data_IF_283125607353
#
_entry.id   IF_283125607353
#
_cell.length_a   1.000
_cell.length_b   1.000
_cell.length_c   1.000
_cell.angle_alpha   90.00
_cell.angle_beta   90.00
_cell.angle_gamma   90.00
#
_symmetry.space_group_name_H-M   'P 1'
#
loop_
_entity.id
_entity.type
_entity.pdbx_description
1 polymer ?
#
# COMPACT_ATOMS: atom_id res chain seq x y z
N UNK A 1 -10.42 10.47 -21.89
CA UNK A 1 -10.54 8.47 -21.50
C UNK A 1 -9.47 7.38 -21.34
N UNK A 2 -9.75 6.54 -20.44
CA UNK A 2 -8.74 5.78 -20.43
C UNK A 2 -9.80 4.62 -20.70
N UNK A 3 -8.89 3.32 -21.39
CA UNK A 3 -9.29 2.08 -22.01
C UNK A 3 -9.59 1.52 -20.68
N UNK A 4 -10.45 0.74 -20.12
CA UNK A 4 -10.62 -0.24 -19.09
C UNK A 4 -9.41 -1.92 -19.57
N UNK A 5 -8.57 -2.32 -18.89
CA UNK A 5 -7.71 -3.32 -19.08
C UNK A 5 -9.06 -4.42 -18.85
N UNK A 6 -9.54 -5.60 -19.51
CA UNK A 6 -9.18 -7.02 -19.79
C UNK A 6 -10.02 -7.67 -18.91
N UNK A 7 -11.18 -8.02 -19.48
CA UNK A 7 -12.00 -9.43 -19.20
C UNK A 7 -11.75 -10.34 -20.14
N UNK A 8 -10.50 -11.17 -19.64
CA UNK A 8 -10.32 -12.73 -19.98
C UNK A 8 -10.88 -13.83 -19.24
N UNK A 9 -10.63 -13.52 -17.66
CA UNK A 9 -11.15 -14.09 -17.17
C UNK A 9 -12.38 -14.83 -16.99
N UNK A 10 -13.55 -14.56 -17.31
CA UNK A 10 -15.19 -14.52 -17.31
C UNK A 10 -15.00 -15.66 -18.54
N UNK A 11 -14.29 -16.02 -19.39
CA UNK A 11 -14.13 -16.80 -20.80
C UNK A 11 -14.35 -17.74 -20.83
N UNK A 12 -12.83 -18.04 -19.79
CA UNK A 12 -12.31 -19.45 -19.67
C UNK A 12 -13.04 -20.09 -18.19
N UNK A 13 -13.89 -19.46 -17.82
CA UNK A 13 -14.79 -20.49 -16.73
C UNK A 13 -15.84 -21.05 -17.62
N UNK A 14 -16.34 -20.64 -18.52
CA UNK A 14 -17.38 -20.60 -19.36
C UNK A 14 -17.27 -21.70 -20.45
N UNK A 15 -15.92 -22.11 -20.90
CA UNK A 15 -15.69 -23.38 -21.74
C UNK A 15 -15.06 -24.16 -21.61
N UNK A 16 -15.12 -24.54 -20.22
CA UNK A 16 -14.73 -25.89 -19.59
C UNK A 16 -16.16 -26.89 -18.93
N UNK A 17 -16.97 -26.07 -18.75
CA UNK A 17 -18.53 -26.64 -18.71
C UNK A 17 -19.46 -27.13 -19.53
N UNK A 18 -18.83 -27.48 -20.83
CA UNK A 18 -19.60 -27.96 -21.99
C UNK A 18 -18.82 -29.09 -22.75
N UNK A 19 -17.89 -29.79 -21.78
CA UNK A 19 -17.41 -31.15 -22.27
C UNK A 19 -18.68 -32.11 -21.67
N UNK A 20 -18.94 -33.08 -22.22
CA UNK A 20 -20.61 -34.03 -22.25
C UNK A 20 -19.72 -35.20 -21.42
N UNK A 21 -18.54 -35.58 -21.52
CA UNK A 21 -17.89 -36.62 -20.98
C UNK A 21 -16.94 -37.35 -20.11
N UNK A 22 -17.86 -35.94 -18.83
CA UNK A 22 -17.42 -36.45 -17.56
C UNK A 22 -18.62 -37.41 -16.76
N UNK A 23 -18.32 -38.91 -16.71
CA UNK A 23 -19.00 -39.35 -15.53
C UNK A 23 -19.17 -38.73 -14.26
N UNK A 24 -20.50 -38.45 -13.84
CA UNK A 24 -21.18 -38.12 -13.23
C UNK A 24 -20.85 -39.36 -12.05
N UNK A 25 -20.40 -39.31 -10.91
CA UNK A 25 -20.16 -39.75 -9.77
C UNK A 25 -19.14 -39.25 -8.92
N UNK A 26 -19.09 -37.50 -8.79
CA UNK A 26 -18.37 -37.08 -7.23
C UNK A 26 -19.69 -37.26 -6.31
N UNK A 27 -19.43 -38.38 -5.79
CA UNK A 27 -20.10 -38.53 -4.15
C UNK A 27 -20.38 -36.98 -3.75
N UNK A 28 -21.60 -37.07 -3.37
CA UNK A 28 -22.49 -35.94 -2.83
C UNK A 28 -21.41 -35.52 -1.71
N UNK A 29 -20.75 -35.86 -1.07
CA UNK A 29 -19.73 -35.97 0.01
C UNK A 29 -18.40 -34.73 -0.62
N UNK A 30 -18.09 -35.29 -1.47
CA UNK A 30 -16.80 -34.83 -2.39
C UNK A 30 -16.78 -33.59 -3.19
N UNK A 31 -18.37 -33.22 -3.77
CA UNK A 31 -18.82 -31.84 -3.97
C UNK A 31 -18.82 -30.96 -3.18
N UNK A 32 -19.26 -31.47 -1.83
CA UNK A 32 -19.92 -31.03 -0.46
C UNK A 32 -18.52 -29.92 0.03
N UNK A 33 -17.24 -30.88 0.40
CA UNK A 33 -15.63 -31.05 0.69
C UNK A 33 -15.04 -29.82 -0.58
N UNK A 34 -15.34 -29.89 -1.99
CA UNK A 34 -14.61 -28.77 -2.78
C UNK A 34 -15.19 -27.63 -2.30
N UNK A 35 -16.88 -27.47 -2.28
CA UNK A 35 -17.14 -26.25 -1.94
C UNK A 35 -16.84 -25.46 -0.75
N UNK A 36 -17.05 -26.42 0.51
CA UNK A 36 -16.09 -26.09 1.53
C UNK A 36 -14.72 -25.10 1.30
N UNK A 37 -13.84 -26.08 0.66
CA UNK A 37 -12.67 -25.75 -0.01
C UNK A 37 -12.75 -24.33 -0.32
N UNK A 38 -13.59 -24.28 -1.23
CA UNK A 38 -13.46 -22.66 -2.06
C UNK A 38 -13.91 -21.71 -0.96
N UNK A 39 -15.30 -21.69 -0.64
CA UNK A 39 -15.14 -21.31 0.64
C UNK A 39 -14.03 -20.53 1.98
N UNK A 40 -13.01 -21.77 1.95
CA UNK A 40 -12.16 -21.04 3.00
C UNK A 40 -10.97 -20.07 2.31
N UNK A 41 -10.81 -20.77 0.63
CA UNK A 41 -9.63 -19.96 0.09
C UNK A 41 -10.13 -18.73 -0.24
N UNK A 42 -11.89 -18.36 -0.62
CA UNK A 42 -12.43 -16.57 -0.41
C UNK A 42 -12.07 -16.08 0.26
N UNK A 43 -12.24 -16.66 1.25
CA UNK A 43 -12.12 -15.94 2.70
C UNK A 43 -10.32 -15.52 3.07
N UNK A 44 -9.31 -16.44 2.88
CA UNK A 44 -8.28 -16.21 3.32
C UNK A 44 -7.72 -15.30 2.28
N UNK A 45 -8.50 -15.58 0.61
CA UNK A 45 -7.78 -13.97 -0.06
C UNK A 45 -8.27 -12.36 -0.07
N UNK A 46 -9.63 -13.09 0.72
CA UNK A 46 -10.50 -11.25 1.35
C UNK A 46 -9.60 -11.01 3.05
N UNK A 47 -9.07 -11.69 3.22
CA UNK A 47 -8.43 -11.55 4.58
C UNK A 47 -6.66 -11.01 4.09
N UNK A 48 -5.94 -11.83 3.08
CA UNK A 48 -4.70 -11.05 2.63
C UNK A 48 -4.91 -10.21 1.47
N UNK A 49 -6.10 -9.98 1.26
CA UNK A 49 -6.34 -8.44 0.93
C UNK A 49 -6.50 -6.88 1.76
N UNK A 50 -6.92 -7.70 2.69
CA UNK A 50 -7.50 -6.40 3.75
C UNK A 50 -5.87 -6.40 4.24
N UNK A 51 -4.71 -7.40 4.67
CA UNK A 51 -3.49 -7.37 5.24
C UNK A 51 -2.75 -6.31 4.61
N UNK A 52 -2.83 -6.86 2.94
CA UNK A 52 -2.04 -6.11 1.82
C UNK A 52 -2.30 -4.62 2.37
N UNK A 53 -3.82 -4.22 2.25
CA UNK A 53 -3.88 -2.94 1.66
C UNK A 53 -3.55 -2.06 3.54
N UNK A 54 -3.77 -2.74 4.65
CA UNK A 54 -3.12 -1.66 5.76
C UNK A 54 -1.47 -1.86 5.85
N UNK A 55 -1.16 -2.75 5.02
CA UNK A 55 0.68 -3.09 5.04
C UNK A 55 1.01 -2.01 3.47
N UNK A 56 0.14 -1.61 2.27
CA UNK A 56 0.48 -0.42 1.82
C UNK A 56 0.39 0.90 2.82
N UNK A 57 -0.65 0.95 3.18
CA UNK A 57 -1.02 2.17 4.00
C UNK A 57 0.52 2.48 4.99
N UNK A 58 1.09 1.70 5.92
CA UNK A 58 1.90 1.50 6.61
C UNK A 58 3.17 2.00 5.60
N UNK A 59 3.25 1.16 4.65
CA UNK A 59 4.74 1.77 3.86
C UNK A 59 4.45 3.26 2.95
N UNK A 60 3.32 3.61 2.68
CA UNK A 60 3.38 5.16 2.41
C UNK A 60 3.61 5.96 3.72
N UNK A 61 2.86 5.61 5.37
CA UNK A 61 3.45 6.56 6.18
C UNK A 61 4.78 6.53 6.50
N UNK A 62 5.35 5.51 6.96
CA UNK A 62 6.74 5.18 6.63
C UNK A 62 7.65 5.78 5.40
N UNK A 63 6.99 5.84 4.26
CA UNK A 63 7.55 6.59 3.34
C UNK A 63 7.64 8.14 3.25
N UNK A 64 6.89 8.51 3.86
CA UNK A 64 6.12 10.17 4.10
C UNK A 64 7.09 10.21 5.31
N UNK A 65 7.01 9.70 6.38
CA UNK A 65 8.30 9.91 7.31
C UNK A 65 9.83 10.44 7.46
N UNK A 66 9.91 9.14 6.18
CA UNK A 66 11.67 8.74 5.73
C UNK A 66 11.63 10.39 4.54
N UNK A 67 10.85 10.65 3.93
CA UNK A 67 10.87 12.14 3.06
C UNK A 67 11.39 13.20 3.90
N UNK A 68 10.45 13.23 5.09
CA UNK A 68 10.43 14.75 6.18
C UNK A 68 11.75 14.79 6.70
N UNK A 69 12.33 13.25 7.19
CA UNK A 69 13.22 13.46 7.85
C UNK A 69 14.49 13.86 6.96
N UNK A 70 14.43 12.94 5.44
CA UNK A 70 15.42 13.06 4.40
C UNK A 70 15.45 14.79 4.14
N UNK A 71 14.39 15.35 4.05
CA UNK A 71 14.28 16.92 3.66
C UNK A 71 15.18 17.66 5.13
N UNK A 72 15.03 17.84 6.41
CA UNK A 72 15.34 17.93 7.76
C UNK A 72 16.90 17.59 7.63
N UNK A 73 17.55 16.73 7.45
CA UNK A 73 19.37 16.36 7.20
C UNK A 73 19.74 17.39 6.10
N UNK A 74 19.38 17.52 5.30
CA UNK A 74 20.09 18.36 3.66
C UNK A 74 19.55 20.10 4.29
N UNK A 75 18.02 20.25 4.84
CA UNK A 75 18.30 21.36 5.37
C UNK A 75 19.42 22.06 6.28
N UNK A 76 19.63 20.79 6.99
CA UNK A 76 20.85 21.36 8.27
C UNK A 76 22.06 21.69 7.93
N UNK A 77 21.90 20.50 6.53
CA UNK A 77 23.85 20.58 5.65
C UNK A 77 23.50 22.20 4.97
N UNK A 78 22.78 22.38 4.59
CA UNK A 78 22.54 23.50 3.67
C UNK A 78 21.90 25.02 4.72
N UNK A 79 22.21 24.67 5.87
CA UNK A 79 22.36 25.78 6.96
C UNK A 79 23.87 25.58 6.95
N UNK A 80 24.32 25.04 7.51
CA UNK A 80 25.77 24.75 8.16
C UNK A 80 26.67 25.59 6.78
N UNK A 81 26.57 25.27 5.48
CA UNK A 81 26.94 25.21 4.52
C UNK A 81 26.82 26.91 4.19
N UNK A 82 25.89 27.75 4.51
CA UNK A 82 25.78 28.94 4.13
C UNK A 82 25.55 29.67 5.56
N UNK A 83 25.75 29.48 6.79
CA UNK A 83 26.04 30.39 7.81
C UNK A 83 27.27 29.63 8.64
N UNK A 84 28.25 29.04 8.24
CA UNK A 84 29.40 28.41 8.69
C UNK A 84 29.80 29.74 9.48
N UNK A 85 29.91 30.90 9.40
CA UNK A 85 30.62 31.88 10.41
C UNK A 85 29.63 32.62 11.31
N UNK A 86 28.52 32.35 11.12
CA UNK A 86 27.55 32.84 11.79
C UNK A 86 26.47 32.06 12.77
N UNK A 87 27.03 31.87 13.66
CA UNK A 87 26.23 31.25 14.52
C UNK A 87 24.44 31.71 14.94
N UNK A 88 24.33 32.75 14.48
CA UNK A 88 22.78 33.71 14.95
C UNK A 88 22.17 33.30 13.57
N UNK A 89 22.11 33.26 12.51
CA UNK A 89 21.71 32.61 11.35
C UNK A 89 21.92 31.51 11.05
N UNK A 90 22.66 30.20 11.40
CA UNK A 90 22.67 28.85 11.40
C UNK A 90 21.52 28.37 12.28
N UNK A 91 21.57 28.92 13.51
CA UNK A 91 20.55 28.74 14.37
C UNK A 91 18.92 29.37 14.09
N UNK A 92 19.09 30.68 13.45
CA UNK A 92 17.56 30.34 12.48
C UNK A 92 17.35 29.79 11.47
N UNK A 93 18.12 29.17 10.08
CA UNK A 93 18.10 28.64 9.68
C UNK A 93 17.58 26.99 10.29
N UNK A 94 17.93 25.96 11.07
CA UNK A 94 18.14 25.46 11.67
C UNK A 94 16.60 25.12 12.49
N UNK A 95 16.36 26.18 13.08
CA UNK A 95 15.15 25.70 13.78
C UNK A 95 14.14 26.12 13.08
N UNK A 96 14.38 26.78 11.41
CA UNK A 96 13.31 26.63 10.73
C UNK A 96 13.05 25.13 10.15
N UNK A 97 13.98 25.08 9.78
CA UNK A 97 14.04 23.85 8.93
C UNK A 97 13.50 22.78 9.94
N UNK A 98 13.75 22.85 11.15
CA UNK A 98 12.79 21.80 11.89
C UNK A 98 11.19 22.12 12.21
N UNK A 99 11.18 22.99 12.35
CA UNK A 99 9.80 23.50 12.05
C UNK A 99 8.85 23.09 10.71
N UNK A 100 9.96 23.24 9.60
CA UNK A 100 9.26 22.51 8.73
C UNK A 100 8.93 21.06 8.38
N UNK A 101 10.05 20.17 9.42
CA UNK A 101 9.96 18.73 9.19
C UNK A 101 8.78 18.65 10.44
N UNK A 102 8.66 19.27 11.09
CA UNK A 102 7.67 18.84 12.06
C UNK A 102 6.54 19.07 11.44
N UNK A 103 5.59 19.93 10.56
CA UNK A 103 4.56 20.32 10.30
C UNK A 103 4.76 18.78 8.76
N UNK A 104 5.90 18.43 8.26
CA UNK A 104 5.96 17.72 7.36
C UNK A 104 5.33 16.09 8.12
N UNK A 105 5.60 15.96 9.27
CA UNK A 105 5.38 14.75 10.06
C UNK A 105 3.91 15.12 10.54
N UNK A 106 3.29 16.18 10.63
CA UNK A 106 2.31 15.91 11.11
C UNK A 106 0.91 16.18 10.03
N UNK A 107 1.55 16.72 8.73
CA UNK A 107 0.39 16.58 7.81
C UNK A 107 0.49 14.96 7.21
N UNK A 108 1.56 14.47 7.23
CA UNK A 108 1.29 13.02 6.99
C UNK A 108 -0.02 11.85 7.58
N UNK A 109 -0.16 12.63 8.71
CA UNK A 109 -1.40 12.36 9.94
C UNK A 109 -2.84 12.38 9.15
N UNK A 110 -3.11 13.54 8.16
CA UNK A 110 -4.27 13.64 7.76
C UNK A 110 -4.47 13.16 6.36
N UNK A 111 -3.81 12.85 5.55
CA UNK A 111 -4.16 11.82 4.29
C UNK A 111 -4.05 10.33 4.46
N UNK A 112 -4.19 9.63 6.00
CA UNK A 112 -4.08 8.19 6.19
C UNK A 112 -5.61 7.94 6.58
N UNK A 113 -6.49 8.74 6.32
CA UNK A 113 -7.96 8.75 7.15
C UNK A 113 -9.04 8.94 6.27
N UNK A 114 -8.79 9.06 5.15
CA UNK A 114 -9.64 9.23 3.79
C UNK A 114 -9.88 8.22 3.05
#
# INVERSE_FOLDING_TARGET
MRPSPQKPLVLLFALLLANPGIPSLASGHEAQAEKQRLQSLLRELEQAAQERRQQHAREQELSHRLECNWALIRAYEACAQQHENNAEEHLKCSTAAKKNAVQCLEGGKQKGQE
#
